data_IF_093863768376
#
_entry.id   IF_093863768376
#
_cell.length_a   1.000
_cell.length_b   1.000
_cell.length_c   1.000
_cell.angle_alpha   90.00
_cell.angle_beta   90.00
_cell.angle_gamma   90.00
#
_symmetry.space_group_name_H-M   'P 1'
#
loop_
_entity.id
_entity.type
_entity.pdbx_description
1 polymer ?
#
# COMPACT_ATOMS: atom_id res chain seq x y z
N UNK A 1 6.79 -4.10 21.62
CA UNK A 1 5.97 -3.12 22.44
C UNK A 1 5.38 -2.10 21.10
N UNK A 2 6.65 -1.85 20.87
CA UNK A 2 6.10 -0.69 19.34
C UNK A 2 5.67 -1.43 18.07
N UNK A 3 6.27 -2.82 18.33
CA UNK A 3 5.44 -3.53 17.05
C UNK A 3 3.95 -3.71 17.06
N UNK A 4 3.63 -4.00 18.07
CA UNK A 4 1.97 -4.09 18.30
C UNK A 4 1.01 -3.44 18.56
N UNK A 5 1.48 -2.04 18.98
CA UNK A 5 1.08 -0.73 18.99
C UNK A 5 0.83 -0.34 17.25
N UNK A 6 1.90 -0.48 16.62
CA UNK A 6 1.98 -0.45 14.66
C UNK A 6 0.96 -1.06 14.47
N UNK A 7 1.02 -2.07 14.86
CA UNK A 7 -0.17 -3.23 14.48
C UNK A 7 -1.06 -3.54 14.74
N UNK A 8 -2.11 -2.89 15.62
CA UNK A 8 -3.06 -2.33 15.99
C UNK A 8 -3.42 -1.29 15.25
N UNK A 9 -2.75 -0.47 15.40
CA UNK A 9 -3.17 0.69 14.52
C UNK A 9 -3.70 0.58 13.43
N UNK A 10 -2.66 -0.02 12.82
CA UNK A 10 -3.03 -0.34 10.80
C UNK A 10 -4.71 -1.99 10.78
N UNK A 11 -4.62 -2.35 11.79
CA UNK A 11 -5.98 -2.69 11.99
C UNK A 11 -7.00 -2.35 12.40
N UNK A 12 -6.90 -1.57 13.45
CA UNK A 12 -8.01 -0.44 13.45
C UNK A 12 -8.43 0.62 12.26
N UNK A 13 -6.74 1.19 11.71
CA UNK A 13 -7.55 1.68 10.23
C UNK A 13 -7.86 1.20 9.06
N UNK A 14 -7.48 -0.06 9.35
CA UNK A 14 -8.28 -1.11 8.22
C UNK A 14 -9.75 -1.40 8.55
N UNK A 15 -10.33 -1.51 9.78
CA UNK A 15 -11.53 -1.74 10.25
C UNK A 15 -12.19 -0.92 9.72
N UNK A 16 -11.70 0.86 10.50
CA UNK A 16 -12.44 2.10 10.20
C UNK A 16 -12.87 1.98 8.63
N UNK A 17 -11.63 1.94 7.94
CA UNK A 17 -11.85 1.68 6.45
C UNK A 17 -12.66 1.05 5.58
N UNK A 18 -12.68 -0.26 6.47
CA UNK A 18 -13.96 -2.05 5.81
C UNK A 18 -15.08 -1.17 6.52
N UNK A 19 -15.43 -0.14 7.53
CA UNK A 19 -16.62 -0.20 7.92
C UNK A 19 -17.02 1.46 7.50
N UNK A 20 -16.31 2.07 6.97
CA UNK A 20 -16.45 3.46 5.99
C UNK A 20 -16.71 3.29 4.70
N UNK A 21 -16.33 1.61 4.31
CA UNK A 21 -16.54 1.46 2.65
C UNK A 21 -17.82 0.69 2.64
N UNK A 22 -18.43 0.08 3.93
CA UNK A 22 -19.10 -0.56 3.92
C UNK A 22 -20.71 0.74 3.60
N UNK A 23 -20.23 1.45 3.82
CA UNK A 23 -21.52 2.70 3.08
C UNK A 23 -21.82 2.57 1.71
N UNK A 24 -20.37 2.57 0.81
CA UNK A 24 -20.25 2.48 -0.50
C UNK A 24 -20.16 1.36 -1.23
N UNK A 25 -20.47 -0.04 -0.18
CA UNK A 25 -21.01 -1.33 -0.91
C UNK A 25 -22.25 -1.70 -1.02
N UNK A 26 -23.13 -0.75 -0.82
CA UNK A 26 -24.01 -0.46 -0.86
C UNK A 26 -24.47 -0.06 -1.96
N UNK A 27 -23.64 0.57 -2.80
CA UNK A 27 -23.53 1.33 -4.23
C UNK A 27 -23.80 -0.20 -4.98
N UNK A 28 -24.63 0.15 -6.43
CA UNK A 28 -24.93 -0.78 -7.40
C UNK A 28 -23.80 -1.23 -8.27
N UNK A 29 -22.47 -1.00 -7.99
CA UNK A 29 -21.44 -1.05 -8.62
C UNK A 29 -20.27 -1.65 -6.89
N UNK A 30 -19.78 -2.68 -6.77
CA UNK A 30 -19.03 -3.18 -5.81
C UNK A 30 -18.28 -3.13 -6.67
N UNK A 31 -17.05 -2.38 -5.77
CA UNK A 31 -15.82 -1.89 -6.09
C UNK A 31 -14.97 -3.26 -5.81
N UNK A 32 -14.09 -4.32 -6.99
CA UNK A 32 -13.48 -5.39 -6.78
C UNK A 32 -12.58 -4.93 -5.28
N UNK A 33 -12.93 -5.70 -4.10
CA UNK A 33 -12.15 -5.97 -3.01
C UNK A 33 -10.82 -6.66 -3.25
N UNK A 34 -9.65 -6.01 -3.40
CA UNK A 34 -8.12 -6.32 -3.77
C UNK A 34 -7.46 -7.08 -2.20
N UNK A 35 -7.55 -8.05 -2.51
CA UNK A 35 -6.57 -8.75 -1.28
C UNK A 35 -5.22 -8.36 -1.06
N UNK A 36 -5.05 -7.82 0.37
CA UNK A 36 -3.80 -8.12 0.89
C UNK A 36 -3.94 -8.79 1.75
N UNK A 37 -2.68 -9.66 1.81
CA UNK A 37 -2.44 -10.92 2.76
C UNK A 37 -1.44 -10.56 3.92
N UNK A 38 -0.77 -9.71 3.67
CA UNK A 38 0.40 -8.84 4.84
C UNK A 38 -0.32 -7.97 5.03
N UNK A 39 -0.68 -7.20 6.19
CA UNK A 39 -0.37 -5.98 6.38
C UNK A 39 0.99 -5.38 6.48
N UNK A 40 1.73 -4.15 6.61
CA UNK A 40 2.66 -3.81 6.34
C UNK A 40 2.93 -3.38 8.37
N UNK A 41 4.41 -3.50 8.73
CA UNK A 41 4.69 -3.83 10.06
C UNK A 41 4.79 -2.80 10.63
N UNK A 42 4.90 -1.51 9.29
CA UNK A 42 5.21 0.00 9.63
C UNK A 42 4.43 0.97 9.05
N UNK A 43 4.68 2.08 9.17
CA UNK A 43 3.74 3.10 8.94
C UNK A 43 4.36 3.73 8.01
N UNK A 44 5.58 3.88 7.71
CA UNK A 44 6.12 4.33 6.39
C UNK A 44 7.48 4.48 6.66
N UNK A 45 8.10 5.36 5.69
CA UNK A 45 9.56 5.55 5.78
C UNK A 45 9.89 7.09 5.67
N UNK A 46 10.74 7.56 6.23
CA UNK A 46 11.07 8.60 6.05
C UNK A 46 12.71 8.94 6.52
N UNK A 47 13.23 10.18 5.53
CA UNK A 47 14.54 10.00 5.24
C UNK A 47 15.64 10.68 5.97
N UNK A 48 16.49 9.55 6.38
CA UNK A 48 17.48 10.17 7.45
C UNK A 48 18.11 11.27 7.13
N UNK A 49 18.42 12.64 7.95
CA UNK A 49 19.22 13.99 7.74
C UNK A 49 19.39 14.23 6.54
N UNK A 50 17.77 14.77 6.18
CA UNK A 50 17.69 15.15 4.85
C UNK A 50 17.31 16.61 4.99
N UNK A 51 18.44 17.33 4.62
CA UNK A 51 18.33 18.83 4.07
C UNK A 51 17.65 19.57 3.64
N UNK A 52 16.18 18.76 3.19
CA UNK A 52 15.08 19.28 3.00
C UNK A 52 13.94 19.74 3.58
N UNK A 53 13.56 21.00 3.22
CA UNK A 53 12.49 21.82 3.97
C UNK A 53 10.94 20.82 3.09
N UNK A 54 11.10 20.25 2.72
CA UNK A 54 10.21 20.10 1.43
C UNK A 54 9.15 19.06 2.51
N UNK A 55 7.93 19.64 2.76
CA UNK A 55 6.62 18.54 3.44
C UNK A 55 5.88 17.72 2.84
N UNK A 56 6.84 17.72 1.51
CA UNK A 56 5.77 16.49 0.90
C UNK A 56 5.74 15.26 1.26
N UNK A 57 4.67 14.55 1.19
CA UNK A 57 4.62 13.22 1.90
C UNK A 57 4.00 12.33 0.46
N UNK A 58 4.84 11.23 -0.02
CA UNK A 58 4.59 10.30 -0.85
C UNK A 58 3.45 9.28 -0.14
N UNK A 59 2.13 9.03 -0.58
CA UNK A 59 1.19 7.96 -0.17
C UNK A 59 1.35 6.78 -1.13
N UNK A 60 1.87 5.78 -0.28
CA UNK A 60 1.82 4.47 -1.15
C UNK A 60 0.56 3.51 -0.07
N UNK A 61 -0.02 3.03 -1.12
CA UNK A 61 -1.65 2.35 -0.63
C UNK A 61 -1.20 1.15 -0.63
N UNK A 62 -2.12 0.23 0.38
CA UNK A 62 -1.55 -0.87 0.88
C UNK A 62 -1.78 -2.02 -0.59
N UNK A 63 -2.51 -2.14 -1.19
CA UNK A 63 -2.38 -2.51 -2.54
C UNK A 63 -1.65 -2.52 -3.26
N UNK A 64 -0.50 -1.07 -2.89
CA UNK A 64 0.70 -0.95 -3.76
C UNK A 64 1.83 -1.59 -3.21
N UNK A 65 1.62 -1.15 -1.61
CA UNK A 65 2.55 -2.26 -0.72
C UNK A 65 2.67 -3.71 -0.78
N UNK A 66 1.27 -4.48 -0.90
CA UNK A 66 1.28 -5.91 -1.55
C UNK A 66 1.85 -5.84 -2.88
N UNK A 67 1.36 -5.10 -4.16
CA UNK A 67 1.97 -5.98 -5.41
C UNK A 67 3.30 -5.39 -5.53
N UNK A 68 4.56 -4.47 -4.53
CA UNK A 68 5.67 -4.86 -3.88
C UNK A 68 6.37 -5.88 -3.68
N UNK A 69 5.62 -6.38 -2.44
CA UNK A 69 5.56 -7.31 -1.33
C UNK A 69 5.66 -8.41 -2.53
N UNK A 70 5.18 -8.65 -3.02
CA UNK A 70 4.62 -9.98 -4.46
C UNK A 70 5.66 -10.15 -5.00
N UNK A 71 5.66 -9.10 -5.83
CA UNK A 71 6.92 -9.19 -6.93
C UNK A 71 8.14 -8.80 -6.49
N UNK A 72 8.64 -7.96 -5.98
CA UNK A 72 10.18 -8.08 -5.80
C UNK A 72 10.42 -8.28 -4.88
N UNK A 73 9.42 -8.55 -3.42
CA UNK A 73 10.10 -9.20 -1.93
C UNK A 73 10.16 -10.68 -2.16
N UNK A 74 8.79 -10.93 -2.23
CA UNK A 74 8.71 -12.71 -2.75
C UNK A 74 9.05 -13.12 -4.37
N UNK A 75 9.58 -12.16 -5.28
CA UNK A 75 9.71 -12.68 -6.32
C UNK A 75 8.30 -13.27 -6.94
N UNK A 76 7.92 -13.29 -7.22
CA UNK A 76 6.61 -13.74 -8.01
C UNK A 76 5.96 -13.13 -9.28
N UNK A 77 5.88 -13.86 -9.87
CA UNK A 77 5.22 -13.12 -11.30
C UNK A 77 4.30 -12.22 -11.64
N UNK A 78 4.27 -11.70 -12.21
CA UNK A 78 2.89 -10.63 -11.95
C UNK A 78 1.27 -11.02 -12.37
N UNK A 79 1.56 -12.75 -12.90
CA UNK A 79 0.76 -13.33 -12.98
C UNK A 79 0.24 -14.01 -11.40
N UNK A 80 0.95 -14.77 -10.82
CA UNK A 80 1.06 -15.04 -9.83
C UNK A 80 0.56 -13.82 -8.57
N UNK A 81 1.10 -13.03 -8.86
CA UNK A 81 0.37 -11.71 -7.46
C UNK A 81 -0.94 -11.20 -8.40
N UNK A 82 -1.20 -11.05 -9.41
CA UNK A 82 -2.62 -11.04 -9.86
C UNK A 82 -3.18 -11.66 -9.18
N UNK A 83 -3.46 -13.24 -9.54
CA UNK A 83 -4.07 -14.07 -8.64
C UNK A 83 -4.32 -14.05 -7.11
N UNK A 84 -3.34 -14.02 -6.28
CA UNK A 84 -3.06 -13.43 -5.02
C UNK A 84 -3.93 -12.18 -4.42
N UNK A 85 -3.70 -11.70 -5.40
CA UNK A 85 -4.42 -10.28 -4.81
C UNK A 85 -5.87 -9.97 -5.73
N UNK A 86 -6.36 -11.35 -6.02
CA UNK A 86 -8.04 -11.43 -6.37
C UNK A 86 -8.01 -10.15 -8.18
N UNK A 87 -6.79 -9.58 -8.77
CA UNK A 87 -7.11 -8.66 -9.84
C UNK A 87 -6.96 -9.63 -10.90
N UNK A 88 -6.80 -8.70 -11.90
CA UNK A 88 -6.51 -8.96 -13.62
C UNK A 88 -5.07 -8.73 -13.72
N UNK A 89 -4.23 -9.25 -14.35
CA UNK A 89 -3.34 -9.37 -14.50
C UNK A 89 -2.74 -7.84 -15.16
N UNK A 90 -3.33 -7.15 -15.99
CA UNK A 90 -3.41 -5.26 -16.17
C UNK A 90 -3.49 -4.73 -15.23
N UNK A 91 -4.47 -4.96 -14.07
CA UNK A 91 -4.92 -4.31 -12.82
C UNK A 91 -3.34 -4.21 -12.06
N UNK A 92 -3.19 -5.40 -11.91
CA UNK A 92 -1.74 -5.73 -10.93
C UNK A 92 -0.52 -4.84 -11.77
N UNK A 93 -0.42 -4.84 -13.02
CA UNK A 93 0.11 -4.31 -13.54
C UNK A 93 0.70 -2.42 -13.65
N UNK A 94 -0.84 -2.26 -13.62
CA UNK A 94 -0.80 -0.72 -12.94
C UNK A 94 -0.48 -0.14 -11.91
N UNK A 95 -1.29 -1.15 -10.58
CA UNK A 95 -0.53 -0.65 -9.55
C UNK A 95 0.57 -0.89 -9.14
N UNK A 96 1.42 -2.87 -9.64
CA UNK A 96 3.15 -1.77 -9.23
C UNK A 96 3.60 -0.82 -9.99
N UNK A 97 3.29 -0.76 -11.17
CA UNK A 97 4.21 0.29 -11.68
C UNK A 97 4.19 1.70 -11.00
N UNK A 98 2.75 1.79 -10.06
CA UNK A 98 2.39 2.81 -9.16
C UNK A 98 2.92 3.18 -8.32
N UNK A 99 3.08 1.95 -7.67
CA UNK A 99 3.82 1.51 -6.23
C UNK A 99 5.46 1.96 -6.61
N UNK A 100 6.20 1.25 -8.02
CA UNK A 100 7.70 1.66 -8.16
C UNK A 100 7.64 2.96 -7.99
N UNK A 101 7.17 4.00 -9.23
CA UNK A 101 6.90 5.16 -9.27
C UNK A 101 6.99 6.04 -8.60
N UNK A 102 6.22 5.46 -6.95
CA UNK A 102 5.72 6.63 -5.91
C UNK A 102 7.43 5.95 -5.11
N UNK A 103 7.86 4.91 -4.96
CA UNK A 103 9.04 4.33 -4.41
C UNK A 103 10.36 5.36 -4.62
N UNK A 104 10.22 5.18 -6.31
CA UNK A 104 11.54 5.80 -7.05
C UNK A 104 11.36 7.66 -6.48
N UNK A 105 10.72 8.22 -6.38
CA UNK A 105 10.15 9.67 -6.10
C UNK A 105 10.66 10.04 -4.54
N UNK A 106 10.53 8.56 -4.12
CA UNK A 106 10.43 9.42 -2.68
C UNK A 106 11.70 9.21 -1.95
N UNK A 107 12.58 8.01 -2.61
CA UNK A 107 14.11 8.05 -2.82
C UNK A 107 14.50 9.47 -3.73
N UNK A 108 14.61 9.57 -4.60
CA UNK A 108 14.98 10.51 -5.52
C UNK A 108 15.09 11.89 -5.01
N UNK A 109 13.66 12.13 -4.67
CA UNK A 109 13.58 13.58 -3.87
C UNK A 109 13.45 13.84 -2.07
N UNK A 110 13.97 12.57 -1.97
CA UNK A 110 14.27 12.66 -0.03
C UNK A 110 12.88 12.95 0.40
N UNK A 111 11.62 12.30 0.38
CA UNK A 111 10.67 12.42 0.80
C UNK A 111 10.03 11.81 1.80
N UNK A 112 9.18 11.47 2.31
CA UNK A 112 8.59 10.60 3.53
C UNK A 112 7.78 9.83 2.76
N UNK A 113 7.71 8.75 2.87
CA UNK A 113 6.55 7.32 2.44
C UNK A 113 5.63 7.38 3.55
N UNK A 114 4.42 7.21 3.58
CA UNK A 114 3.24 6.38 3.95
C UNK A 114 2.20 6.19 3.74
N UNK A 115 2.89 4.56 4.40
CA UNK A 115 1.65 3.58 3.77
C UNK A 115 0.60 3.54 4.59
N UNK A 116 -0.57 3.29 3.38
CA UNK A 116 -2.01 3.53 4.29
C UNK A 116 -3.32 3.42 3.61
N UNK A 117 -4.43 2.95 3.62
CA UNK A 117 -5.59 2.51 2.85
C UNK A 117 -5.86 3.59 1.77
N UNK A 118 -5.77 2.72 0.71
CA UNK A 118 -5.98 3.60 -0.84
C UNK A 118 -7.72 3.28 -1.20
#
# INVERSE_FOLDING_TARGET
>A
MLKNDLLLRYEHLFIIFAVENNKYLMSPRPKNIRKVNNMPSVAGFKPIASNSSRKDTIFLHFEEYEAIRLCDYEMKTQQEASVSMGVSRPTLSRIYTSARQKIAQALVRGVVIMIEGG
#
